data_IF_799689161701
#
_entry.id   IF_799689161701
#
_cell.length_a   1.000
_cell.length_b   1.000
_cell.length_c   1.000
_cell.angle_alpha   90.00
_cell.angle_beta   90.00
_cell.angle_gamma   90.00
#
_symmetry.space_group_name_H-M   'P 1'
#
loop_
_entity.id
_entity.type
_entity.pdbx_description
1 polymer ?
#
# COMPACT_ATOMS: atom_id res chain seq x y z
N UNK A 1 3.98 3.78 26.30
CA UNK A 1 3.57 5.54 25.62
C UNK A 1 4.69 6.24 25.42
N UNK A 2 5.70 6.49 26.25
CA UNK A 2 6.99 7.09 25.55
C UNK A 2 7.93 6.39 24.49
N UNK A 3 7.71 5.15 24.59
CA UNK A 3 8.57 4.57 23.45
C UNK A 3 7.68 4.42 21.83
N UNK A 4 6.44 4.14 22.35
CA UNK A 4 5.19 4.67 20.80
C UNK A 4 5.66 5.98 20.34
N UNK A 5 5.78 6.89 21.12
CA UNK A 5 6.27 8.45 20.64
C UNK A 5 7.67 8.68 20.26
N UNK A 6 8.32 7.65 21.39
CA UNK A 6 9.70 8.14 20.56
C UNK A 6 10.08 7.35 19.01
N UNK A 7 9.02 5.98 18.74
CA UNK A 7 9.85 5.61 17.57
C UNK A 7 8.86 6.50 16.44
N UNK A 8 7.36 7.02 16.78
CA UNK A 8 6.90 7.94 15.92
C UNK A 8 7.84 8.87 15.42
N UNK A 9 8.38 9.69 15.72
CA UNK A 9 9.40 11.05 15.83
C UNK A 9 10.70 9.72 14.96
N UNK A 10 11.40 9.21 15.25
CA UNK A 10 12.31 8.11 14.56
C UNK A 10 12.01 8.24 13.23
N UNK A 11 10.45 7.87 12.86
CA UNK A 11 10.31 7.61 11.91
C UNK A 11 9.90 8.87 11.10
N UNK A 12 9.31 10.12 11.63
CA UNK A 12 9.33 10.98 10.83
C UNK A 12 10.33 11.75 10.95
N UNK A 13 11.55 11.78 11.48
CA UNK A 13 12.77 12.87 11.55
C UNK A 13 13.35 12.10 10.39
N UNK A 14 13.35 10.80 9.64
CA UNK A 14 13.47 10.22 8.22
C UNK A 14 12.84 11.02 7.01
N UNK A 15 11.31 11.64 7.05
CA UNK A 15 10.80 12.05 6.16
C UNK A 15 11.06 13.50 6.19
N UNK A 16 11.25 14.14 7.05
CA UNK A 16 12.09 15.23 7.01
C UNK A 16 13.24 15.56 6.97
N UNK A 17 13.95 14.55 6.95
CA UNK A 17 15.68 14.80 6.68
C UNK A 17 15.83 13.90 4.49
N UNK A 18 14.79 13.65 4.46
CA UNK A 18 14.77 12.80 3.49
C UNK A 18 15.79 11.43 3.10
N UNK A 19 15.82 10.76 4.45
CA UNK A 19 17.08 9.97 4.54
C UNK A 19 16.67 8.82 5.49
N UNK A 20 17.14 7.85 5.03
CA UNK A 20 16.43 6.53 5.94
C UNK A 20 17.29 6.10 7.39
N UNK A 21 16.04 5.63 8.34
CA UNK A 21 16.99 5.91 9.55
C UNK A 21 17.09 4.02 10.01
N UNK A 22 17.51 3.73 11.38
CA UNK A 22 17.70 2.31 11.62
C UNK A 22 16.55 1.69 11.88
N UNK A 23 16.45 0.60 11.66
CA UNK A 23 14.57 -0.27 11.94
C UNK A 23 14.89 -0.10 13.37
N UNK A 24 13.55 -0.04 14.03
CA UNK A 24 13.15 -0.12 15.08
C UNK A 24 13.20 -1.01 16.05
N UNK A 25 12.88 -2.47 15.29
CA UNK A 25 13.87 -3.78 15.45
C UNK A 25 15.07 -4.15 15.95
N UNK A 26 15.89 -2.51 15.62
CA UNK A 26 17.35 -2.49 15.69
C UNK A 26 17.39 -2.23 17.30
N UNK A 27 16.73 -1.16 17.36
CA UNK A 27 16.71 -0.47 18.80
C UNK A 27 16.21 -0.69 20.01
N UNK A 28 14.57 -1.65 19.41
CA UNK A 28 14.15 -2.37 20.56
C UNK A 28 13.91 -3.45 19.89
N UNK A 29 14.55 -4.55 20.22
CA UNK A 29 14.06 -6.34 19.56
C UNK A 29 13.34 -7.15 20.39
N UNK A 30 12.47 -6.35 21.15
CA UNK A 30 11.19 -6.80 21.85
C UNK A 30 10.14 -5.81 21.34
N UNK A 31 10.28 -4.81 20.20
CA UNK A 31 8.45 -4.48 19.73
C UNK A 31 8.17 -5.69 19.17
N UNK A 32 6.96 -5.16 19.99
CA UNK A 32 5.52 -6.09 19.42
C UNK A 32 4.82 -5.40 18.14
N UNK A 33 4.19 -7.17 17.34
CA UNK A 33 3.68 -5.91 16.47
C UNK A 33 2.14 -5.08 16.99
N UNK A 34 2.04 -5.82 18.31
CA UNK A 34 0.86 -4.71 18.75
C UNK A 34 1.54 -2.68 18.75
N UNK A 35 2.41 -3.14 19.57
CA UNK A 35 3.43 -1.87 19.50
C UNK A 35 3.69 -1.12 18.28
N UNK A 36 4.03 -1.75 17.28
CA UNK A 36 3.98 -1.41 16.11
C UNK A 36 2.61 -0.81 15.32
N UNK A 37 1.46 -1.53 15.61
CA UNK A 37 0.15 -0.85 14.47
C UNK A 37 -0.38 0.82 15.60
N UNK A 38 0.58 0.90 16.94
CA UNK A 38 0.43 1.95 18.10
C UNK A 38 1.35 2.86 17.55
N UNK A 39 2.83 2.64 17.10
CA UNK A 39 3.42 3.37 16.21
C UNK A 39 2.46 4.65 14.76
N UNK A 40 2.45 3.26 14.33
CA UNK A 40 1.39 3.55 12.55
C UNK A 40 0.60 4.29 13.15
N UNK A 41 -0.93 4.32 13.98
CA UNK A 41 -1.66 4.97 14.35
C UNK A 41 -1.16 6.43 14.63
N UNK A 42 -0.64 6.39 15.66
CA UNK A 42 0.04 7.71 16.33
C UNK A 42 0.60 8.76 15.05
N UNK A 43 1.81 8.24 14.55
CA UNK A 43 2.17 8.70 13.30
C UNK A 43 1.29 9.07 12.09
N UNK A 44 0.03 8.28 11.95
CA UNK A 44 -1.28 9.03 11.27
C UNK A 44 -1.78 10.00 11.75
N UNK A 45 -1.92 10.00 13.24
CA UNK A 45 -3.02 10.64 13.86
C UNK A 45 -2.16 12.28 13.96
N UNK A 46 -0.96 12.11 13.96
CA UNK A 46 -0.19 13.18 13.69
C UNK A 46 -0.23 14.27 12.58
N UNK A 47 -0.60 13.25 11.23
CA UNK A 47 -0.47 13.74 10.16
C UNK A 47 -1.81 14.53 10.02
N UNK A 48 -2.76 13.27 10.33
CA UNK A 48 -4.02 14.27 10.26
C UNK A 48 -4.61 15.14 11.68
N UNK A 49 -4.09 15.51 12.74
CA UNK A 49 -4.08 16.94 13.50
C UNK A 49 -3.23 17.88 12.66
N UNK A 50 -2.35 17.61 11.88
CA UNK A 50 -1.55 18.41 10.81
C UNK A 50 -2.46 19.19 9.61
N UNK A 51 -3.47 18.21 9.16
CA UNK A 51 -4.79 18.90 8.25
C UNK A 51 -4.55 17.87 7.33
N UNK A 52 -3.87 16.82 7.38
CA UNK A 52 -4.35 15.89 6.34
C UNK A 52 -5.34 14.89 6.46
N UNK A 53 -5.75 14.42 5.51
CA UNK A 53 -6.78 13.39 5.22
C UNK A 53 -6.50 12.14 4.84
N UNK A 54 -7.24 10.59 5.73
CA UNK A 54 -7.24 9.62 5.61
C UNK A 54 -8.05 9.51 4.50
N UNK A 55 -8.02 9.03 3.32
CA UNK A 55 -8.93 8.13 2.21
C UNK A 55 -8.72 7.56 1.62
N UNK A 56 -7.76 6.42 1.91
CA UNK A 56 -8.31 5.07 2.08
C UNK A 56 -7.24 4.04 2.26
N UNK A 57 -7.16 2.99 2.23
CA UNK A 57 -5.96 1.90 2.81
C UNK A 57 -5.16 0.97 1.77
N UNK A 58 -3.78 0.66 2.18
CA UNK A 58 -3.45 -0.53 1.36
C UNK A 58 -3.08 -1.61 2.09
N UNK A 59 -2.87 -2.68 1.63
CA UNK A 59 -2.51 -4.23 2.29
C UNK A 59 -1.32 -4.33 1.15
N UNK A 60 -0.40 -4.48 2.23
CA UNK A 60 0.73 -5.26 2.28
C UNK A 60 1.31 -6.58 2.63
N UNK A 61 2.01 -7.47 1.76
CA UNK A 61 2.53 -8.71 2.38
C UNK A 61 1.18 -9.96 1.87
N UNK A 62 0.61 -9.76 0.86
CA UNK A 62 -0.25 -10.22 0.26
C UNK A 62 -0.06 -11.62 -0.34
N UNK A 63 1.17 -11.75 -0.97
CA UNK A 63 1.98 -12.83 -1.39
C UNK A 63 2.44 -14.05 -0.27
N UNK A 64 2.30 -15.45 -0.60
CA UNK A 64 2.66 -16.28 0.37
C UNK A 64 4.31 -16.37 0.15
N UNK A 65 4.98 -16.08 -0.99
CA UNK A 65 5.94 -15.53 -1.30
C UNK A 65 6.81 -14.88 -0.29
N UNK A 66 6.08 -14.05 -0.04
CA UNK A 66 6.30 -12.21 0.56
C UNK A 66 6.46 -12.85 1.72
N UNK A 67 5.46 -13.13 2.38
CA UNK A 67 5.19 -13.92 3.90
C UNK A 67 6.06 -15.00 4.30
N UNK A 68 6.45 -15.46 3.10
CA UNK A 68 7.72 -16.92 3.69
C UNK A 68 8.99 -15.75 3.80
N UNK A 69 9.46 -15.31 2.53
CA UNK A 69 10.59 -14.40 2.82
C UNK A 69 10.76 -13.61 3.92
N UNK A 70 9.90 -13.05 4.97
CA UNK A 70 9.90 -12.58 5.78
C UNK A 70 9.48 -13.20 7.16
N UNK A 71 9.16 -14.74 7.00
CA UNK A 71 9.06 -15.36 8.14
C UNK A 71 7.57 -15.16 8.75
N UNK A 72 6.19 -14.54 8.17
CA UNK A 72 5.19 -14.31 8.92
C UNK A 72 4.09 -14.82 8.24
N UNK A 73 3.31 -15.23 8.82
CA UNK A 73 1.98 -15.72 8.16
C UNK A 73 0.69 -14.73 8.41
N UNK A 74 0.69 -13.86 7.84
CA UNK A 74 -0.42 -12.94 7.88
C UNK A 74 0.12 -11.56 6.88
N UNK A 75 -0.98 -11.02 6.34
CA UNK A 75 -0.64 -9.60 5.66
C UNK A 75 -0.51 -8.47 6.71
N UNK A 76 0.04 -7.06 6.21
CA UNK A 76 -0.09 -5.82 7.14
C UNK A 76 -0.54 -5.05 6.32
N UNK A 77 -1.13 -3.52 7.01
CA UNK A 77 -1.76 -2.69 6.16
C UNK A 77 -1.07 -1.15 6.72
N UNK A 78 -1.51 -0.43 5.82
CA UNK A 78 -0.94 1.46 5.70
C UNK A 78 -2.47 1.91 5.20
N UNK A 79 -2.04 3.28 6.19
CA UNK A 79 -3.07 3.99 5.79
C UNK A 79 -2.83 4.95 4.50
N UNK A 80 -3.92 5.06 3.28
CA UNK A 80 -3.61 6.64 2.43
C UNK A 80 -3.77 7.71 3.07
N UNK A 81 -3.19 8.84 2.81
CA UNK A 81 -3.24 9.73 2.90
C UNK A 81 -4.27 10.99 1.55
N UNK A 82 -4.21 12.11 1.67
CA UNK A 82 -4.51 12.52 0.53
C UNK A 82 -3.77 13.50 0.17
N UNK A 83 -2.44 13.26 0.31
CA UNK A 83 -1.00 14.33 -0.28
C UNK A 83 -0.20 13.15 -0.82
N UNK A 84 -0.75 12.03 -0.85
CA UNK A 84 0.01 10.65 -1.07
C UNK A 84 -0.28 10.21 -3.05
N UNK A 85 -1.57 11.06 -3.71
CA UNK A 85 -2.16 10.20 -4.59
C UNK A 85 -1.18 11.19 -5.81
N UNK A 86 -1.17 10.33 -6.47
CA UNK A 86 -0.41 11.29 -7.87
C UNK A 86 -1.04 11.04 -9.57
N UNK A 87 -1.10 12.20 -9.91
CA UNK A 87 -2.16 11.90 -11.32
C UNK A 87 -1.65 10.79 -12.30
N UNK A 88 -2.88 9.97 -13.00
CA UNK A 88 -2.14 9.15 -13.92
C UNK A 88 -0.95 9.84 -15.13
N UNK A 89 -0.60 9.22 -15.45
CA UNK A 89 0.62 10.34 -15.95
C UNK A 89 1.28 11.07 -15.78
N UNK A 90 1.30 11.34 -14.46
CA UNK A 90 1.97 12.48 -13.39
C UNK A 90 3.42 12.28 -13.79
N UNK A 91 4.04 13.12 -12.76
CA UNK A 91 5.75 12.53 -12.74
C UNK A 91 5.98 13.13 -10.67
N UNK A 92 6.62 11.49 -10.67
CA UNK A 92 7.09 11.95 -9.33
C UNK A 92 7.78 13.20 -8.73
N UNK A 93 8.05 13.99 -8.04
CA UNK A 93 9.37 14.52 -7.60
C UNK A 93 10.41 13.64 -7.00
N UNK A 94 11.67 14.07 -7.03
CA UNK A 94 12.78 13.18 -6.43
C UNK A 94 12.74 13.24 -4.82
N UNK A 95 12.17 14.28 -4.47
CA UNK A 95 12.14 15.22 -3.07
C UNK A 95 11.05 14.27 -1.94
N UNK A 96 9.94 13.81 -2.97
CA UNK A 96 9.02 12.88 -2.26
C UNK A 96 9.01 11.59 -2.09
N UNK A 97 10.24 10.78 -2.50
CA UNK A 97 10.55 9.70 -2.22
C UNK A 97 12.12 9.59 -2.09
N UNK A 98 12.39 8.50 -0.98
CA UNK A 98 13.85 8.06 -0.43
C UNK A 98 14.36 7.12 -1.17
N UNK A 99 13.62 6.18 -1.58
CA UNK A 99 14.04 4.28 -1.78
C UNK A 99 13.11 4.17 -2.53
N UNK A 100 12.55 4.25 -3.50
CA UNK A 100 11.06 4.00 -4.14
C UNK A 100 11.30 2.62 -4.76
N UNK A 101 10.01 1.77 -4.43
CA UNK A 101 9.84 0.63 -5.33
C UNK A 101 8.22 0.53 -5.73
N UNK A 102 7.91 0.43 -6.93
CA UNK A 102 6.38 -0.06 -7.27
C UNK A 102 5.84 -1.06 -7.74
N UNK A 103 4.89 -1.19 -7.53
CA UNK A 103 3.73 -2.36 -7.39
C UNK A 103 2.66 -2.09 -7.88
N UNK A 104 2.35 -3.33 -8.96
CA UNK A 104 0.49 -3.30 -9.66
C UNK A 104 -0.30 -3.87 -8.84
N UNK A 105 -1.23 -3.24 -8.46
CA UNK A 105 -2.75 -3.31 -7.76
C UNK A 105 -3.68 -3.39 -8.22
N UNK A 106 -4.70 -3.82 -8.45
CA UNK A 106 -6.36 -3.34 -8.25
C UNK A 106 -6.89 -2.62 -7.02
N UNK A 107 -6.97 -1.73 -7.49
CA UNK A 107 -7.70 -0.35 -6.13
C UNK A 107 -9.00 -0.82 -6.24
N UNK A 108 -9.82 -1.10 -4.69
CA UNK A 108 -10.91 -0.95 -4.59
C UNK A 108 -11.74 0.22 -4.34
N UNK A 109 -12.67 0.82 -4.95
CA UNK A 109 -13.36 2.14 -4.24
C UNK A 109 -15.16 1.30 -3.56
N UNK A 110 -14.79 2.36 -2.63
CA UNK A 110 -15.86 1.61 -1.49
C UNK A 110 -17.28 2.82 -1.76
N UNK A 111 -18.61 2.03 -2.22
CA UNK A 111 -19.98 2.70 -1.82
C UNK A 111 -20.55 2.67 -0.45
N UNK A 112 -20.14 1.32 0.25
CA UNK A 112 -20.59 1.23 1.73
C UNK A 112 -19.50 1.07 2.48
N UNK A 113 -19.50 1.18 4.27
CA UNK A 113 -18.93 1.32 4.75
C UNK A 113 -19.03 -0.54 5.12
N UNK A 114 -17.69 -0.65 5.10
CA UNK A 114 -17.66 -2.62 5.76
C UNK A 114 -16.95 -2.34 7.11
N UNK A 115 -17.44 -3.10 8.18
CA UNK A 115 -17.48 -2.79 9.32
C UNK A 115 -17.06 -4.57 9.72
N UNK A 116 -16.02 -4.67 10.37
CA UNK A 116 -15.87 -6.52 11.24
C UNK A 116 -16.57 -6.48 12.32
N UNK A 117 -16.09 -7.69 13.14
CA UNK A 117 -15.47 -8.47 12.24
C UNK A 117 -16.54 -9.59 11.51
N UNK A 118 -15.67 -10.53 10.56
CA UNK A 118 -16.31 -11.41 10.00
C UNK A 118 -16.99 -11.02 8.56
N UNK A 119 -16.36 -9.81 7.99
CA UNK A 119 -16.60 -9.36 6.71
C UNK A 119 -15.67 -10.67 5.81
N UNK A 120 -16.58 -11.24 4.57
CA UNK A 120 -16.54 -11.69 3.86
C UNK A 120 -16.25 -11.23 2.54
N UNK A 121 -15.73 -12.19 1.28
CA UNK A 121 -15.19 -11.73 -0.05
C UNK A 121 -16.69 -11.18 -0.83
N UNK A 122 -17.52 -11.44 -0.34
CA UNK A 122 -18.94 -11.26 -0.81
C UNK A 122 -19.19 -9.84 -0.56
N UNK A 123 -18.99 -9.40 1.08
CA UNK A 123 -19.39 -8.42 1.75
C UNK A 123 -18.66 -7.33 1.09
N UNK A 124 -17.14 -7.52 0.84
CA UNK A 124 -16.12 -6.44 0.01
C UNK A 124 -17.17 -6.19 -1.52
N UNK A 125 -17.21 -7.68 -2.43
CA UNK A 125 -17.95 -7.48 -3.61
C UNK A 125 -19.55 -5.95 -3.87
N UNK A 126 -20.15 -6.43 -2.52
CA UNK A 126 -21.27 -5.83 -3.01
C UNK A 126 -21.12 -4.27 -2.32
N UNK A 127 -20.13 -4.16 -1.23
CA UNK A 127 -19.51 -2.63 -0.77
C UNK A 127 -18.66 -1.90 -1.77
N UNK A 128 -18.74 -3.08 -2.96
CA UNK A 128 -17.34 -1.62 -3.73
C UNK A 128 -18.32 -1.50 -4.60
N UNK A 129 -18.19 -0.16 -4.83
CA UNK A 129 -18.95 0.56 -6.36
C UNK A 129 -17.96 0.32 -7.61
N UNK A 130 -16.73 0.61 -8.20
CA UNK A 130 -15.68 0.15 -8.72
C UNK A 130 -14.44 -0.21 -8.80
N UNK A 131 -14.03 -0.85 -9.79
CA UNK A 131 -12.46 -1.31 -9.30
C UNK A 131 -11.92 -0.27 -10.28
N UNK A 132 -9.77 -0.06 -10.04
CA UNK A 132 -9.27 0.52 -10.68
C UNK A 132 -8.00 0.04 -11.33
N UNK A 133 -6.96 -0.01 -11.63
CA UNK A 133 -5.62 -0.30 -12.34
C UNK A 133 -5.36 0.58 -11.08
N UNK A 134 -3.91 0.16 -10.39
CA UNK A 134 -3.24 1.09 -9.93
C UNK A 134 -2.06 0.85 -10.01
N UNK A 135 -0.77 1.64 -8.88
CA UNK A 135 0.62 1.67 -8.92
C UNK A 135 0.25 2.18 -7.55
N UNK A 136 1.44 1.07 -6.84
CA UNK A 136 1.38 1.72 -5.18
C UNK A 136 3.35 1.91 -5.55
N UNK A 137 3.99 3.08 -5.02
CA UNK A 137 4.59 3.14 -4.65
C UNK A 137 5.33 3.03 -3.14
N UNK A 138 5.46 2.13 -2.88
CA UNK A 138 6.38 1.98 -1.39
C UNK A 138 7.53 2.38 -1.55
N UNK A 139 7.59 3.07 -0.38
CA UNK A 139 8.74 3.47 0.24
C UNK A 139 8.90 3.72 1.59
N UNK A 140 10.35 3.24 1.58
CA UNK A 140 10.50 2.63 3.38
C UNK A 140 11.35 4.35 3.76
N UNK A 141 11.19 4.47 5.08
CA UNK A 141 11.67 5.28 6.25
C UNK A 141 12.64 4.82 6.71
N UNK A 142 12.76 3.21 6.83
CA UNK A 142 13.94 1.97 7.30
C UNK A 142 14.86 2.74 5.90
N UNK A 143 16.41 2.74 6.42
CA UNK A 143 17.07 2.57 5.50
C UNK A 143 18.12 1.29 4.75
N UNK A 144 17.74 1.40 3.54
CA UNK A 144 18.24 -0.60 2.97
C UNK A 144 17.26 -1.26 2.86
N UNK A 145 16.00 -1.30 2.82
CA UNK A 145 15.14 -1.79 3.19
C UNK A 145 15.21 -2.95 4.21
N UNK A 146 15.91 -2.34 5.35
CA UNK A 146 16.66 -3.81 6.26
C UNK A 146 15.48 -3.62 7.33
N UNK A 147 14.02 -4.04 7.12
CA UNK A 147 13.13 -3.88 7.54
C UNK A 147 12.90 -5.86 8.12
N UNK A 148 11.82 -5.69 9.48
CA UNK A 148 11.10 -6.94 9.81
C UNK A 148 9.54 -6.81 9.32
N UNK A 149 8.73 -7.62 10.27
CA UNK A 149 7.08 -6.84 10.30
C UNK A 149 7.13 -5.91 10.85
N UNK A 150 7.50 -5.91 12.19
CA UNK A 150 7.26 -4.59 13.02
C UNK A 150 8.06 -3.72 12.71
N UNK A 151 8.79 -3.55 11.72
CA UNK A 151 9.84 -2.37 11.31
C UNK A 151 8.07 -1.63 9.91
N UNK A 152 8.31 -2.61 9.00
CA UNK A 152 7.11 -2.03 7.92
C UNK A 152 5.38 -1.66 8.33
N UNK A 153 5.33 -1.95 9.71
CA UNK A 153 3.83 -2.07 10.34
C UNK A 153 4.29 -0.43 10.53
N UNK A 154 5.01 -0.47 11.68
CA UNK A 154 5.53 0.52 12.58
C UNK A 154 5.49 2.19 11.44
N UNK A 155 6.14 1.51 9.95
CA UNK A 155 5.87 2.67 9.11
C UNK A 155 5.11 2.67 8.00
N UNK A 156 3.77 2.52 8.50
CA UNK A 156 2.94 2.64 7.82
C UNK A 156 2.85 1.66 6.51
N UNK A 157 2.82 0.58 6.95
CA UNK A 157 3.46 -0.94 5.64
C UNK A 157 4.19 -0.06 4.67
N UNK A 158 5.42 0.82 4.99
CA UNK A 158 6.11 1.11 4.04
C UNK A 158 5.65 1.86 2.79
N UNK A 159 4.25 2.14 2.98
CA UNK A 159 3.62 3.83 1.87
C UNK A 159 4.14 4.83 1.82
N UNK A 160 4.25 4.77 0.59
CA UNK A 160 4.57 6.21 0.05
C UNK A 160 3.71 7.31 -0.86
N UNK A 161 3.42 6.83 -2.06
CA UNK A 161 2.63 7.38 -3.13
C UNK A 161 1.62 6.12 -4.01
N UNK A 162 0.55 6.98 -4.35
CA UNK A 162 -0.16 6.19 -5.11
C UNK A 162 -0.34 6.68 -6.63
N UNK A 163 -0.63 5.66 -7.58
CA UNK A 163 -1.60 6.62 -8.79
C UNK A 163 -2.54 5.21 -8.97
N UNK A 164 -4.20 5.92 -9.37
CA UNK A 164 -5.08 5.57 -9.64
C UNK A 164 -5.33 5.75 -11.41
N UNK A 165 -5.51 4.26 -12.12
CA UNK A 165 -5.70 4.89 -13.52
C UNK A 165 -6.82 4.60 -14.19
N UNK A 166 -7.05 4.52 -15.33
CA UNK A 166 -7.88 3.80 -16.12
C UNK A 166 -9.60 4.64 -16.12
N UNK A 167 -10.45 3.53 -16.22
CA UNK A 167 -12.02 4.14 -15.99
C UNK A 167 -12.56 2.82 -15.16
N UNK A 168 -13.13 3.90 -13.96
CA UNK A 168 -13.89 3.15 -13.09
C UNK A 168 -14.69 1.91 -13.61
N UNK A 169 -14.74 0.41 -13.56
CA UNK A 169 -14.77 -0.63 -14.04
C UNK A 169 -15.81 -0.93 -12.58
N UNK A 170 -16.92 -1.52 -13.20
CA UNK A 170 -17.83 -2.26 -12.40
C UNK A 170 -17.22 -3.60 -12.20
N UNK A 171 -17.53 -4.15 -10.96
CA UNK A 171 -16.86 -5.77 -10.39
C UNK A 171 -17.34 -6.45 -11.18
N UNK A 172 -18.56 -6.55 -11.76
CA UNK A 172 -19.67 -7.40 -12.46
C UNK A 172 -19.25 -8.00 -13.57
N UNK A 173 -18.27 -6.89 -14.34
CA UNK A 173 -17.86 -6.60 -15.52
C UNK A 173 -16.47 -7.34 -15.92
N UNK A 174 -15.98 -7.99 -14.60
CA UNK A 174 -14.75 -9.07 -14.90
C UNK A 174 -14.62 -10.01 -13.68
N UNK A 175 -13.76 -11.06 -13.95
CA UNK A 175 -13.44 -11.99 -13.00
C UNK A 175 -12.17 -11.62 -12.25
N UNK A 176 -12.17 -10.73 -11.27
CA UNK A 176 -11.14 -9.85 -10.30
C UNK A 176 -10.14 -11.71 -9.95
N UNK A 177 -10.31 -12.57 -9.84
CA UNK A 177 -9.23 -13.56 -9.84
C UNK A 177 -8.16 -13.77 -10.72
N UNK A 178 -9.00 -13.32 -12.34
CA UNK A 178 -7.96 -14.09 -13.43
C UNK A 178 -7.76 -12.85 -14.24
N UNK A 179 -7.92 -11.44 -13.57
CA UNK A 179 -7.24 -10.48 -14.07
C UNK A 179 -5.94 -10.54 -14.60
N UNK A 180 -5.53 -10.22 -15.49
CA UNK A 180 -3.95 -10.74 -15.84
C UNK A 180 -3.27 -8.87 -15.74
N UNK A 181 -2.24 -8.96 -15.35
CA UNK A 181 -1.47 -7.97 -15.61
C UNK A 181 -0.24 -8.17 -15.81
N UNK A 182 0.85 -7.11 -16.74
CA UNK A 182 1.65 -6.81 -17.19
C UNK A 182 2.39 -5.26 -16.64
N UNK A 183 3.13 -5.53 -15.75
CA UNK A 183 4.52 -4.04 -15.58
C UNK A 183 5.32 -4.37 -16.42
N UNK A 184 5.66 -3.02 -16.94
CA UNK A 184 6.56 -2.23 -17.66
C UNK A 184 7.53 -1.21 -16.68
N UNK A 185 8.85 -1.27 -17.05
CA UNK A 185 9.79 0.01 -16.64
C UNK A 185 10.53 0.16 -17.79
N UNK A 186 10.58 1.49 -18.49
CA UNK A 186 11.25 2.11 -19.73
C UNK A 186 10.57 1.26 -21.01
N UNK A 187 9.35 0.82 -20.91
CA UNK A 187 8.95 0.59 -21.85
C UNK A 187 8.92 -1.44 -22.36
N UNK A 188 9.77 -1.88 -21.23
CA UNK A 188 10.15 -3.25 -21.28
C UNK A 188 9.11 -4.18 -19.92
N UNK A 189 9.25 -5.03 -20.54
CA UNK A 189 8.71 -6.14 -19.59
C UNK A 189 9.17 -6.37 -18.33
N UNK A 190 9.13 -6.11 -17.13
CA UNK A 190 9.43 -6.24 -15.68
C UNK A 190 9.19 -7.93 -14.82
N UNK A 191 7.63 -7.50 -15.30
CA UNK A 191 6.74 -8.65 -14.70
C UNK A 191 5.58 -8.52 -15.19
N UNK A 192 4.91 -10.02 -14.98
CA UNK A 192 3.22 -10.30 -14.76
C UNK A 192 3.06 -11.09 -13.49
N UNK A 193 1.82 -10.18 -13.34
CA UNK A 193 0.77 -11.17 -12.38
C UNK A 193 -0.46 -11.15 -12.74
N UNK A 194 -0.90 -11.82 -12.02
CA UNK A 194 -2.58 -12.04 -11.80
C UNK A 194 -3.45 -11.67 -10.57
N UNK A 195 -4.57 -11.36 -10.71
CA UNK A 195 -5.45 -11.25 -9.36
C UNK A 195 -5.47 -12.47 -8.39
N UNK A 196 -5.07 -13.59 -8.77
CA UNK A 196 -5.12 -14.75 -7.46
C UNK A 196 -3.93 -14.45 -6.70
N UNK A 197 -2.73 -13.64 -7.25
CA UNK A 197 -1.71 -13.72 -6.74
C UNK A 197 -2.07 -13.00 -5.22
N UNK A 198 -2.99 -12.06 -4.99
CA UNK A 198 -3.31 -10.91 -4.11
C UNK A 198 -4.34 -12.22 -3.30
N UNK A 199 -3.82 -13.16 -2.16
CA UNK A 199 -4.58 -13.95 -1.18
C UNK A 199 -5.76 -15.18 -1.83
N UNK A 200 -4.98 -15.35 -3.25
CA UNK A 200 -6.02 -16.53 -3.83
C UNK A 200 -7.13 -15.42 -4.77
N UNK A 201 -7.77 -14.39 -4.04
CA UNK A 201 -8.24 -12.97 -4.63
C UNK A 201 -8.25 -11.93 -4.06
N UNK A 202 -8.34 -10.92 -4.41
CA UNK A 202 -7.88 -9.43 -4.27
C UNK A 202 -8.90 -8.65 -3.23
N UNK A 203 -10.58 -9.29 -2.95
CA UNK A 203 -11.67 -8.92 -2.23
C UNK A 203 -11.23 -9.53 -1.38
N UNK A 204 -10.08 -10.76 -0.86
CA UNK A 204 -9.98 -11.34 0.35
C UNK A 204 -9.23 -11.04 0.90
N UNK A 205 -8.43 -9.90 0.63
CA UNK A 205 -7.26 -8.76 0.80
C UNK A 205 -7.79 -7.82 1.99
N UNK A 206 -9.07 -7.18 0.93
CA UNK A 206 -9.61 -6.21 1.36
C UNK A 206 -10.65 -7.04 2.83
N UNK A 207 -11.47 -8.11 2.52
CA UNK A 207 -12.04 -8.49 3.64
C UNK A 207 -11.01 -8.81 4.88
N UNK A 208 -10.24 -9.26 4.78
CA UNK A 208 -9.12 -9.35 5.53
C UNK A 208 -8.42 -7.96 6.70
N UNK A 209 -8.23 -6.67 5.66
CA UNK A 209 -8.18 -5.86 6.12
C UNK A 209 -9.40 -5.22 6.86
N UNK A 210 -10.64 -5.17 6.58
CA UNK A 210 -11.81 -4.56 7.43
C UNK A 210 -11.93 -5.36 8.61
N UNK A 211 -11.75 -6.94 8.75
CA UNK A 211 -11.48 -7.93 9.83
C UNK A 211 -10.16 -7.39 10.98
N UNK A 212 -9.33 -7.35 10.20
CA UNK A 212 -7.95 -6.33 10.83
C UNK A 212 -8.26 -5.41 11.56
N UNK A 213 -8.30 -4.24 11.15
CA UNK A 213 -9.05 -3.03 11.29
C UNK A 213 -9.81 -2.82 12.75
N UNK A 214 -10.74 -3.94 12.52
CA UNK A 214 -12.07 -3.95 13.63
C UNK A 214 -10.98 -4.11 15.12
N UNK A 215 -10.36 -4.32 14.94
CA UNK A 215 -9.68 -4.86 16.41
C UNK A 215 -8.47 -3.70 16.58
N UNK A 216 -8.96 -2.73 16.04
CA UNK A 216 -8.15 -1.13 16.43
C UNK A 216 -9.78 -0.16 16.61
N UNK A 217 -10.47 -0.76 16.47
CA UNK A 217 -11.90 -0.21 16.67
C UNK A 217 -12.35 0.74 14.95
N UNK A 218 -11.32 0.59 13.68
CA UNK A 218 -11.85 1.06 12.73
C UNK A 218 -12.35 0.75 11.84
N UNK A 219 -12.89 1.12 10.89
CA UNK A 219 -13.67 0.79 9.95
C UNK A 219 -13.59 1.52 8.33
N UNK A 220 -13.52 0.69 7.32
CA UNK A 220 -13.22 0.88 6.28
C UNK A 220 -14.39 1.83 5.83
N UNK A 221 -14.66 3.25 5.09
CA UNK A 221 -15.52 3.91 4.64
C UNK A 221 -15.90 4.08 3.40
N UNK A 222 -17.17 4.36 2.91
CA UNK A 222 -17.56 4.37 1.51
C UNK A 222 -17.16 5.73 1.20
N UNK A 223 -16.50 5.75 0.05
CA UNK A 223 -15.71 6.54 -0.66
C UNK A 223 -13.75 6.48 -0.53
N UNK A 224 -13.58 5.44 0.28
CA UNK A 224 -12.14 5.24 0.74
C UNK A 224 -11.76 3.72 -0.65
N UNK A 225 -10.61 4.25 -0.93
CA UNK A 225 -10.01 3.78 -1.90
C UNK A 225 -9.01 2.63 -1.22
N UNK A 226 -9.31 1.61 -1.60
CA UNK A 226 -8.26 -0.03 -0.81
C UNK A 226 -7.35 -0.45 -1.84
N UNK A 227 -6.01 -0.35 -1.95
CA UNK A 227 -4.84 -0.88 -3.08
C UNK A 227 -5.14 -2.60 -1.76
N UNK A 228 -5.21 -3.56 -2.73
CA UNK A 228 -5.50 -4.90 -3.01
C UNK A 228 -4.54 -5.73 -2.54
N UNK A 229 -2.90 -5.20 -2.76
CA UNK A 229 -1.89 -5.72 -2.54
C UNK A 229 -1.65 -5.82 -3.89
N UNK A 230 0.20 -6.16 -4.35
CA UNK A 230 0.47 -6.58 -5.05
C UNK A 230 0.40 -7.58 -5.78
N UNK A 231 0.36 -7.72 -7.18
CA UNK A 231 0.07 -8.77 -7.94
C UNK A 231 1.57 -9.22 -8.57
N UNK A 232 2.78 -8.83 -8.32
CA UNK A 232 3.82 -9.25 -8.41
C UNK A 232 5.13 -8.57 -7.83
N UNK A 233 6.08 -9.02 -7.91
CA UNK A 233 7.59 -8.22 -7.06
C UNK A 233 7.55 -6.78 -7.13
N UNK A 234 7.56 -6.43 -6.07
CA UNK A 234 8.07 -4.87 -6.40
C UNK A 234 9.38 -4.66 -7.33
N UNK A 235 9.80 -3.33 -8.21
CA UNK A 235 10.62 -2.77 -8.99
C UNK A 235 11.05 -1.69 -8.68
N UNK A 236 12.43 -1.87 -8.30
CA UNK A 236 13.26 -0.05 -7.95
C UNK A 236 12.59 0.87 -8.97
N UNK A 237 12.04 1.97 -8.15
CA UNK A 237 12.14 3.21 -8.61
C UNK A 237 13.36 4.33 -9.00
N UNK A 238 13.61 4.34 -9.94
CA UNK A 238 14.98 5.89 -10.17
C UNK A 238 14.67 6.41 -10.76
N UNK A 239 15.62 7.50 -10.78
CA UNK A 239 15.38 8.77 -11.69
C UNK A 239 14.86 9.08 -12.99
N UNK A 240 14.49 8.98 -13.61
CA UNK A 240 13.76 9.36 -14.92
C UNK A 240 13.01 8.20 -15.76
N UNK A 241 12.62 7.23 -14.75
CA UNK A 241 12.33 5.97 -15.02
C UNK A 241 10.62 6.21 -15.41
N UNK A 242 10.10 5.26 -16.18
CA UNK A 242 8.86 5.29 -16.60
C UNK A 242 7.99 3.70 -16.51
N UNK A 243 7.38 3.97 -15.52
CA UNK A 243 6.35 2.51 -15.01
C UNK A 243 4.99 2.85 -15.63
N UNK A 244 4.44 1.84 -16.55
CA UNK A 244 3.32 1.32 -16.87
C UNK A 244 2.65 -0.04 -16.04
N UNK A 245 1.43 -0.20 -15.82
CA UNK A 245 1.01 -1.48 -15.69
C UNK A 245 -0.44 -1.64 -16.69
N UNK A 246 -0.82 -2.75 -17.24
CA UNK A 246 -1.90 -2.92 -18.10
C UNK A 246 -2.29 -4.11 -17.59
N UNK A 247 -3.73 -3.85 -17.56
CA UNK A 247 -4.51 -4.92 -16.60
C UNK A 247 -5.71 -5.58 -18.10
N UNK A 248 -5.75 -6.81 -17.58
CA UNK A 248 -6.57 -7.42 -18.88
C UNK A 248 -8.06 -6.53 -18.74
N UNK A 249 -8.97 -5.90 -19.45
CA UNK A 249 -10.02 -5.47 -19.48
C UNK A 249 -10.55 -4.69 -18.43
N UNK A 250 -9.16 -4.01 -17.44
CA UNK A 250 -9.47 -2.63 -16.25
C UNK A 250 -8.87 -1.85 -16.95
N UNK A 251 -8.19 -2.05 -18.25
CA UNK A 251 -7.25 -0.58 -18.46
C UNK A 251 -5.92 -0.53 -18.09
N UNK A 252 -4.64 0.68 -17.54
CA UNK A 252 -4.16 0.84 -17.53
C UNK A 252 -3.62 1.97 -16.72
N UNK A 253 -2.16 2.19 -16.32
CA UNK A 253 -2.05 3.25 -15.15
C UNK A 253 -0.47 3.75 -15.53
N UNK A 254 0.14 4.30 -14.89
CA UNK A 254 1.59 4.84 -15.68
C UNK A 254 1.82 6.27 -14.82
N UNK A 255 3.50 6.35 -14.42
CA UNK A 255 3.32 7.22 -14.25
C UNK A 255 5.03 7.25 -14.31
N UNK A 256 5.76 8.44 -14.57
CA UNK A 256 7.04 8.52 -14.35
C UNK A 256 8.21 9.20 -12.97
N UNK A 257 9.04 9.01 -13.15
CA UNK A 257 10.18 9.54 -12.07
C UNK A 257 10.85 10.72 -12.52
N UNK A 258 10.60 11.83 -12.04
CA UNK A 258 11.33 13.24 -12.79
C UNK A 258 13.02 12.77 -12.22
N UNK A 259 13.96 13.49 -13.62
CA UNK A 259 15.09 12.96 -13.42
C UNK A 259 15.80 14.09 -12.71
N UNK A 260 17.12 13.50 -12.48
CA UNK A 260 18.04 14.37 -11.83
C UNK A 260 18.11 15.65 -13.05
N UNK A 261 18.00 16.99 -12.03
CA UNK A 261 17.89 18.32 -12.45
C UNK A 261 19.70 18.04 -12.75
#
# INVERSE_FOLDING_TARGET
MKEVEKFSEHLAQAEIQGRGVSPLTKLNSAITIQEAYQVQLLTIQKKVEAGQRVVGKKIGLTSAAMQNLLGVDQPDYGHLLDGMVIENGGEISLDKVMQPKVEAEIAFVLKKDLVGPRVTEMDVLHATDYVLPSLEIVDSRIADWNIKLQDTIADNASSGLYVLGGKPLSIHQLDLKQVGMVLYKNGEIMNTGVGAAALGHPATCVAWLANKLFEYGITLKAGEVILSGALSAAINGEPGDHFQARFAHLGEVNVRFANNG
#
